data_IF_084642631624
#
_entry.id   IF_084642631624
#
_cell.length_a   1.000
_cell.length_b   1.000
_cell.length_c   1.000
_cell.angle_alpha   90.00
_cell.angle_beta   90.00
_cell.angle_gamma   90.00
#
_symmetry.space_group_name_H-M   'P 1'
#
loop_
_entity.id
_entity.type
_entity.pdbx_description
1 polymer ?
#
# COMPACT_ATOMS: atom_id res chain seq x y z
N UNK A 1 -10.95 5.34 -9.59
CA UNK A 1 -9.73 5.92 -8.50
C UNK A 1 -10.47 5.27 -7.77
N UNK A 2 -9.11 5.24 -7.11
CA UNK A 2 -9.28 3.81 -5.59
C UNK A 2 -8.91 5.13 -4.90
N UNK A 3 -9.35 4.42 -3.33
CA UNK A 3 -9.16 5.37 -2.11
C UNK A 3 -8.53 4.61 -0.99
N UNK A 4 -7.81 5.11 -0.50
CA UNK A 4 -7.13 4.51 0.91
C UNK A 4 -8.00 5.31 1.84
N UNK A 5 -8.44 4.92 3.05
CA UNK A 5 -8.52 5.92 4.29
C UNK A 5 -7.92 4.91 5.54
N UNK A 6 -7.76 5.60 7.06
CA UNK A 6 -7.60 5.32 7.97
C UNK A 6 -7.12 6.54 9.30
N UNK A 7 -6.77 6.17 10.60
CA UNK A 7 -5.68 6.81 10.95
C UNK A 7 -4.66 6.27 10.43
N UNK A 8 -3.24 7.32 11.21
CA UNK A 8 -2.44 7.16 11.21
C UNK A 8 -1.47 6.70 12.36
N UNK A 9 -1.26 5.43 12.43
CA UNK A 9 -1.09 5.03 13.94
C UNK A 9 -0.02 5.91 14.40
N UNK A 10 1.38 6.14 14.02
CA UNK A 10 1.89 7.07 14.29
C UNK A 10 1.81 8.10 14.84
N UNK A 11 0.88 8.83 14.33
CA UNK A 11 0.38 10.20 14.71
C UNK A 11 -0.06 10.37 16.25
N UNK A 12 -1.29 9.53 16.60
CA UNK A 12 -1.98 9.24 17.69
C UNK A 12 -2.99 10.49 17.50
N UNK A 13 -3.34 11.26 16.47
CA UNK A 13 -4.10 11.58 16.42
C UNK A 13 -5.74 11.29 15.46
N UNK A 14 -6.64 11.59 16.35
CA UNK A 14 -7.95 11.05 15.96
C UNK A 14 -8.24 12.00 14.77
N UNK A 15 -7.34 11.92 13.84
CA UNK A 15 -7.78 12.76 12.65
C UNK A 15 -7.46 11.53 11.09
N UNK A 16 -8.71 11.38 10.78
CA UNK A 16 -8.76 10.01 9.09
C UNK A 16 -8.50 10.81 8.41
N UNK A 17 -7.59 10.72 7.59
CA UNK A 17 -7.18 10.67 6.34
C UNK A 17 -6.94 9.84 4.88
N UNK A 18 -7.12 10.17 4.10
CA UNK A 18 -7.70 9.81 3.01
C UNK A 18 -6.46 9.98 1.54
N UNK A 19 -6.15 9.46 0.89
CA UNK A 19 -5.95 9.20 -0.51
C UNK A 19 -6.25 8.52 -1.24
N UNK A 20 -6.52 9.06 -2.57
CA UNK A 20 -6.97 8.83 -3.62
C UNK A 20 -5.73 8.37 -5.10
N UNK A 21 -5.50 7.45 -5.77
CA UNK A 21 -4.61 6.26 -5.83
C UNK A 21 -5.33 6.02 -7.24
N UNK A 22 -4.61 6.84 -8.28
CA UNK A 22 -4.74 6.69 -9.94
C UNK A 22 -4.20 5.18 -10.51
N UNK A 23 -5.06 5.14 -11.68
CA UNK A 23 -4.05 3.85 -12.52
C UNK A 23 -3.50 3.09 -12.95
N UNK A 24 -2.33 5.03 -12.65
CA UNK A 24 -1.26 4.96 -13.07
C UNK A 24 0.18 5.00 -11.91
N UNK A 25 -0.75 4.43 -10.77
CA UNK A 25 -0.58 4.58 -9.07
C UNK A 25 -0.03 5.98 -8.52
N UNK A 26 -0.50 7.01 -9.19
CA UNK A 26 -0.11 8.28 -8.98
C UNK A 26 -1.36 8.69 -7.18
N UNK A 27 -0.50 8.98 -6.58
CA UNK A 27 -0.94 9.12 -4.86
C UNK A 27 -1.39 10.69 -4.79
N UNK A 28 -2.85 11.00 -4.70
CA UNK A 28 -2.97 12.49 -3.94
C UNK A 28 -3.89 12.56 -3.05
N UNK A 29 -4.40 13.60 -2.30
CA UNK A 29 -5.25 14.50 -1.35
C UNK A 29 -4.06 14.04 -0.13
N UNK A 30 -4.81 13.53 1.17
CA UNK A 30 -3.61 14.09 2.36
C UNK A 30 -2.58 14.10 2.20
N UNK A 31 -1.84 14.95 2.35
CA UNK A 31 -0.22 15.23 2.32
C UNK A 31 0.68 14.51 3.04
N UNK A 32 0.38 14.54 4.61
CA UNK A 32 1.34 13.67 5.59
C UNK A 32 1.16 11.66 5.00
N UNK A 33 -0.30 11.43 4.89
CA UNK A 33 -0.53 10.04 4.52
C UNK A 33 0.51 10.00 2.66
N UNK A 34 0.40 10.70 1.88
CA UNK A 34 0.67 10.58 0.54
C UNK A 34 2.17 10.74 0.61
N UNK A 35 2.61 11.17 1.64
CA UNK A 35 4.16 11.50 1.95
C UNK A 35 4.64 10.20 2.25
N UNK A 36 4.21 9.88 3.73
CA UNK A 36 4.43 8.81 4.27
C UNK A 36 4.32 7.42 3.33
N UNK A 37 3.77 7.01 2.71
CA UNK A 37 3.26 5.70 1.63
C UNK A 37 4.21 5.81 0.89
N UNK A 38 4.51 7.52 -0.42
CA UNK A 38 5.93 7.23 -1.19
C UNK A 38 7.01 7.06 -0.28
N UNK A 39 7.41 7.62 0.83
CA UNK A 39 8.61 7.30 1.51
C UNK A 39 8.77 6.09 1.60
N UNK A 40 7.72 5.28 2.56
CA UNK A 40 7.80 3.65 2.81
C UNK A 40 8.62 3.05 1.48
N UNK A 41 7.44 3.14 0.29
CA UNK A 41 7.11 2.75 -0.63
C UNK A 41 9.23 2.82 -1.01
N UNK A 42 9.57 3.97 -1.14
CA UNK A 42 10.57 3.74 -1.67
C UNK A 42 11.92 3.55 -1.14
N UNK A 43 12.12 3.05 0.10
CA UNK A 43 12.87 2.86 0.82
C UNK A 43 12.88 1.47 0.67
N UNK A 44 11.29 0.44 0.49
CA UNK A 44 11.56 -0.58 0.31
C UNK A 44 11.79 -1.25 -1.35
N UNK A 45 11.45 -0.28 -1.99
CA UNK A 45 12.15 -0.66 -3.62
C UNK A 45 13.85 -0.43 -3.27
N UNK A 46 14.48 0.30 -2.69
CA UNK A 46 15.72 0.49 -2.53
C UNK A 46 16.16 -0.52 -2.09
N UNK A 47 15.75 -1.40 -1.18
CA UNK A 47 16.38 -2.45 -0.39
C UNK A 47 16.24 -3.63 -0.84
N UNK A 48 14.65 -3.65 -2.06
CA UNK A 48 14.22 -4.73 -2.82
C UNK A 48 13.06 -5.86 -1.61
N UNK A 49 12.62 -5.20 -0.53
CA UNK A 49 12.05 -5.72 0.32
C UNK A 49 10.77 -6.34 -0.01
N UNK A 50 10.17 -7.01 0.24
CA UNK A 50 8.92 -8.07 0.49
C UNK A 50 7.69 -7.66 1.40
N UNK A 51 6.61 -7.65 1.11
CA UNK A 51 5.86 -7.31 1.72
C UNK A 51 4.85 -8.44 2.35
N UNK A 52 4.26 -8.07 3.39
CA UNK A 52 3.83 -9.33 4.20
C UNK A 52 3.91 -10.43 4.22
N UNK A 53 3.04 -11.80 4.83
CA UNK A 53 3.46 -12.75 5.32
C UNK A 53 3.79 -13.43 4.20
N UNK A 54 3.44 -13.70 2.74
CA UNK A 54 3.42 -14.15 1.84
C UNK A 54 4.71 -13.58 0.96
N UNK A 55 5.60 -12.64 1.63
CA UNK A 55 6.73 -12.20 0.89
C UNK A 55 6.52 -12.03 -0.34
N UNK A 56 5.77 -10.81 -0.93
CA UNK A 56 5.31 -10.64 -1.96
C UNK A 56 6.09 -9.67 -2.53
N UNK A 57 6.94 -9.61 -3.47
CA UNK A 57 7.58 -9.05 -4.40
C UNK A 57 7.03 -8.26 -5.91
N UNK A 58 7.05 -6.94 -5.75
CA UNK A 58 6.35 -6.39 -6.88
C UNK A 58 7.47 -7.14 -8.22
N UNK A 59 7.25 -6.90 -9.28
CA UNK A 59 7.76 -7.13 -10.27
C UNK A 59 8.54 -5.81 -10.81
N UNK A 60 8.15 -4.95 -10.74
CA UNK A 60 8.26 -3.53 -11.27
C UNK A 60 8.84 -2.64 -10.35
N UNK A 61 8.52 -1.07 -10.70
CA UNK A 61 8.14 -0.05 -9.26
C UNK A 61 7.29 -0.26 -8.57
N UNK A 62 7.65 0.17 -7.18
CA UNK A 62 6.92 -0.17 -6.08
C UNK A 62 5.47 0.87 -6.28
N UNK A 63 6.03 1.86 -6.26
CA UNK A 63 4.95 2.87 -6.08
C UNK A 63 4.03 3.28 -7.56
N UNK A 64 4.19 1.85 -7.97
CA UNK A 64 2.87 1.50 -9.05
C UNK A 64 2.73 0.09 -9.04
N UNK A 65 2.41 -0.36 -8.00
CA UNK A 65 2.12 -1.56 -7.66
C UNK A 65 1.12 -1.44 -6.40
N UNK A 66 -0.20 -1.79 -6.86
CA UNK A 66 -1.46 -1.28 -6.29
C UNK A 66 -1.31 -2.75 -4.83
N UNK A 67 -0.50 -3.55 -5.09
CA UNK A 67 -0.40 -4.53 -3.79
C UNK A 67 0.63 -3.72 -2.83
N UNK A 68 1.72 -3.61 -3.45
CA UNK A 68 2.79 -2.46 -2.50
C UNK A 68 1.97 -1.44 -1.93
N UNK A 69 1.08 -0.68 -2.63
CA UNK A 69 0.07 0.47 -1.96
C UNK A 69 0.16 0.13 -0.68
N UNK A 70 -0.94 -0.68 -0.94
CA UNK A 70 -2.04 -1.79 0.03
C UNK A 70 -0.97 -2.17 0.97
N UNK A 71 -0.28 -3.05 0.68
CA UNK A 71 0.36 -3.51 1.75
C UNK A 71 1.00 -2.64 2.71
N UNK A 72 1.33 -1.60 2.12
CA UNK A 72 2.24 -0.07 3.04
C UNK A 72 1.50 0.32 3.61
N UNK A 73 -0.35 0.77 3.15
CA UNK A 73 -0.84 1.65 3.89
C UNK A 73 -1.24 0.46 5.16
N UNK A 74 -1.05 -0.67 5.06
CA UNK A 74 -1.73 -1.67 6.11
C UNK A 74 -0.58 -1.50 7.01
N UNK A 75 0.92 -1.26 6.92
CA UNK A 75 1.62 -1.17 7.81
C UNK A 75 1.61 -0.03 8.82
N UNK A 76 0.77 1.17 8.18
CA UNK A 76 0.50 2.30 8.68
C UNK A 76 -0.74 3.10 9.50
N UNK A 77 -1.57 2.68 8.79
CA UNK A 77 -3.03 3.01 9.18
C UNK A 77 -3.70 1.98 10.20
N UNK A 78 -3.96 2.48 10.86
CA UNK A 78 -5.37 1.98 11.98
C UNK A 78 -6.83 1.81 11.46
N UNK A 79 -7.69 1.19 11.28
CA UNK A 79 -8.92 1.17 10.67
C UNK A 79 -8.95 1.30 9.48
N UNK A 80 -8.14 0.98 8.43
CA UNK A 80 -8.03 1.28 6.91
C UNK A 80 -9.21 0.66 6.44
N UNK A 81 -9.74 1.30 5.43
CA UNK A 81 -10.79 0.92 4.77
C UNK A 81 -10.29 1.34 3.20
N UNK A 82 -10.83 0.61 2.62
CA UNK A 82 -10.50 0.94 0.61
C UNK A 82 -11.93 1.10 0.42
N UNK A 83 -11.77 1.75 -0.74
CA UNK A 83 -12.53 1.71 -1.71
C UNK A 83 -12.46 1.94 -3.31
N UNK A 84 -13.36 1.67 -3.93
CA UNK A 84 -13.16 1.32 -4.81
C UNK A 84 -12.38 -0.38 -5.37
N UNK A 85 -12.50 -0.84 -6.59
CA UNK A 85 -11.85 -2.08 -7.30
C UNK A 85 -10.22 -2.35 -7.02
N UNK A 86 -9.84 -2.77 -6.09
CA UNK A 86 -8.46 -2.96 -5.76
C UNK A 86 -8.30 -4.40 -6.38
N UNK A 87 -7.18 -4.69 -6.78
CA UNK A 87 -6.62 -5.91 -7.05
C UNK A 87 -6.62 -6.98 -5.95
N UNK A 88 -7.32 -8.10 -5.99
CA UNK A 88 -7.29 -9.30 -5.12
C UNK A 88 -5.90 -9.66 -4.98
N UNK A 89 -5.27 -9.91 -3.56
CA UNK A 89 -3.91 -10.85 -3.32
C UNK A 89 -4.30 -11.89 -4.32
N UNK A 90 -3.71 -11.64 -5.61
CA UNK A 90 -3.02 -13.57 -6.34
C UNK A 90 -1.88 -13.31 -5.67
N UNK A 91 -2.04 -14.27 -4.50
CA UNK A 91 -1.33 -15.27 -4.17
C UNK A 91 -1.72 -16.40 -5.09
N UNK A 92 -1.33 -16.63 -6.16
CA UNK A 92 -1.15 -18.13 -6.56
C UNK A 92 -0.28 -18.76 -5.76
N UNK A 93 -1.44 -19.49 -5.07
CA UNK A 93 -0.48 -20.74 -4.59
C UNK A 93 -0.21 -21.60 -5.06
N UNK A 94 1.18 -21.80 -5.36
CA UNK A 94 1.36 -22.74 -6.16
C UNK A 94 2.51 -23.75 -4.72
N UNK A 95 1.18 -24.81 -4.87
CA UNK A 95 1.54 -26.18 -4.51
C UNK A 95 1.77 -26.85 -5.71
N UNK A 96 3.64 -26.62 -5.05
CA UNK A 96 4.14 -27.89 -6.61
C UNK A 96 4.31 -28.83 -5.34
N UNK A 97 2.93 -29.61 -5.80
CA UNK A 97 3.00 -31.21 -5.89
C UNK A 97 3.75 -32.13 -6.61
N UNK A 98 5.00 -31.95 -6.58
CA UNK A 98 5.12 -33.36 -7.54
C UNK A 98 6.83 -33.52 -6.84
#
# INVERSE_FOLDING_TARGET
>A
MRKISGYLSILGDNERRTVAVSDSGEITGDEMLKFMLNMELHYKEIDRDCFGPSHYLPSGGYHKDFIAIVFTAEMMLDEMELEGEWPAEEGDVIFNEA
#
